data_IF_760485514526
#
_entry.id   IF_760485514526
#
_cell.length_a   1.000
_cell.length_b   1.000
_cell.length_c   1.000
_cell.angle_alpha   90.00
_cell.angle_beta   90.00
_cell.angle_gamma   90.00
#
_symmetry.space_group_name_H-M   'P 1'
#
loop_
_entity.id
_entity.type
_entity.pdbx_description
1 polymer ?
#
# COMPACT_ATOMS: atom_id res chain seq x y z
N UNK A 1 2.42 -8.31 -8.95
CA UNK A 1 1.16 -9.64 -9.29
C UNK A 1 0.15 -9.15 -10.43
N UNK A 2 0.99 -9.45 -11.52
CA UNK A 2 0.44 -8.66 -13.22
C UNK A 2 -0.19 -9.92 -13.45
N UNK A 3 0.81 -10.83 -13.98
CA UNK A 3 0.21 -11.95 -14.76
C UNK A 3 -0.36 -12.70 -14.54
N UNK A 4 -0.30 -13.36 -12.93
CA UNK A 4 -1.68 -14.35 -12.23
C UNK A 4 -2.83 -13.80 -12.14
N UNK A 5 -3.40 -12.73 -12.37
CA UNK A 5 -4.84 -12.25 -11.62
C UNK A 5 -5.76 -12.00 -13.16
N UNK A 6 -6.87 -12.72 -12.51
CA UNK A 6 -7.90 -12.87 -13.79
C UNK A 6 -8.20 -11.38 -14.18
N UNK A 7 -9.02 -11.08 -14.88
CA UNK A 7 -10.05 -10.00 -15.19
C UNK A 7 -11.07 -9.55 -14.53
N UNK A 8 -11.12 -8.47 -13.43
CA UNK A 8 -12.22 -8.49 -12.49
C UNK A 8 -11.96 -8.72 -11.11
N UNK A 9 -10.84 -9.34 -11.11
CA UNK A 9 -9.82 -9.84 -9.77
C UNK A 9 -10.19 -8.19 -9.35
N UNK A 10 -10.14 -8.51 -7.66
CA UNK A 10 -9.63 -7.70 -6.77
C UNK A 10 -8.38 -7.85 -6.04
N UNK A 11 -7.98 -7.07 -5.71
CA UNK A 11 -6.18 -6.52 -5.33
C UNK A 11 -6.86 -6.27 -3.94
N UNK A 12 -6.34 -6.65 -2.69
CA UNK A 12 -6.62 -5.51 -1.46
C UNK A 12 -4.45 -6.25 -1.14
N UNK A 13 -4.71 -4.58 -0.91
CA UNK A 13 -2.67 -4.65 -0.25
C UNK A 13 -2.60 -3.54 0.67
N UNK A 14 -1.92 -3.66 1.96
CA UNK A 14 -1.64 -2.62 2.71
C UNK A 14 -0.05 -2.98 2.52
N UNK A 15 0.41 -1.50 2.54
CA UNK A 15 1.82 -1.25 3.09
C UNK A 15 1.90 -0.20 3.30
N UNK A 16 3.26 -0.02 3.49
CA UNK A 16 4.28 1.31 4.29
C UNK A 16 3.70 2.21 3.90
N UNK A 17 3.10 3.99 4.61
CA UNK A 17 3.02 5.29 3.44
C UNK A 17 4.19 5.92 3.70
N UNK A 18 4.31 6.82 2.92
CA UNK A 18 5.46 7.79 3.43
C UNK A 18 5.24 8.78 4.07
N UNK A 19 4.00 8.57 4.89
CA UNK A 19 3.47 9.56 6.21
C UNK A 19 4.86 8.88 7.30
N UNK A 20 5.10 7.49 7.07
CA UNK A 20 6.44 6.87 8.06
C UNK A 20 7.55 7.84 8.26
N UNK A 21 7.90 8.29 9.55
CA UNK A 21 8.87 8.94 9.78
C UNK A 21 10.01 8.17 9.34
N UNK A 22 11.28 8.54 9.29
CA UNK A 22 12.50 7.54 8.69
C UNK A 22 13.15 7.08 9.64
N UNK A 23 13.23 6.30 9.85
CA UNK A 23 14.01 5.17 10.79
C UNK A 23 15.39 4.27 10.30
N UNK A 24 16.33 5.13 10.97
CA UNK A 24 17.71 5.05 10.31
C UNK A 24 18.56 3.75 10.51
N UNK A 25 17.90 3.25 11.89
CA UNK A 25 18.32 1.84 12.14
C UNK A 25 17.71 0.73 11.59
N UNK A 26 16.18 0.74 10.94
CA UNK A 26 15.77 0.10 10.36
C UNK A 26 14.97 0.82 8.63
N UNK A 27 16.20 1.25 8.14
CA UNK A 27 15.14 2.23 6.30
C UNK A 27 14.07 1.26 5.87
N UNK A 28 13.03 1.54 5.99
CA UNK A 28 11.95 1.35 5.23
C UNK A 28 11.18 1.71 4.13
N UNK A 29 11.16 0.48 3.30
CA UNK A 29 10.52 1.04 1.75
C UNK A 29 8.74 1.94 2.11
N UNK A 30 8.99 2.89 2.09
CA UNK A 30 7.63 4.11 1.92
C UNK A 30 7.23 4.32 1.06
N UNK A 31 6.25 4.54 0.46
CA UNK A 31 5.20 3.99 -0.46
C UNK A 31 4.58 6.00 -1.02
N UNK A 32 4.38 6.80 -1.18
CA UNK A 32 3.56 7.58 -2.20
C UNK A 32 2.27 7.06 -2.47
N UNK A 33 0.92 7.74 -2.43
CA UNK A 33 0.08 7.88 -3.51
C UNK A 33 -0.03 7.79 -4.30
N UNK A 34 0.76 8.89 -4.82
CA UNK A 34 1.15 8.75 -6.59
C UNK A 34 1.64 7.92 -7.41
N UNK A 35 2.87 7.64 -6.18
CA UNK A 35 3.32 5.89 -6.69
C UNK A 35 2.25 4.57 -7.09
N UNK A 36 1.95 4.53 -5.75
CA UNK A 36 0.56 3.86 -5.96
C UNK A 36 -0.33 3.57 -7.35
N UNK A 37 -0.73 4.68 -7.85
CA UNK A 37 -1.59 5.60 -8.78
C UNK A 37 -0.76 5.01 -10.00
N UNK A 38 0.13 5.19 -9.85
CA UNK A 38 0.84 5.05 -11.37
C UNK A 38 1.45 3.54 -11.82
N UNK A 39 1.93 3.02 -10.55
CA UNK A 39 2.55 1.37 -10.76
C UNK A 39 1.00 0.76 -11.07
N UNK A 40 -0.50 0.97 -10.15
CA UNK A 40 -1.00 0.06 -9.85
C UNK A 40 -2.01 0.45 -11.44
N UNK A 41 -2.16 1.50 -11.46
CA UNK A 41 -2.84 2.13 -13.24
C UNK A 41 -2.07 1.71 -14.50
N UNK A 42 -0.65 1.49 -14.53
CA UNK A 42 0.06 1.03 -15.56
C UNK A 42 -0.08 -0.20 -15.36
N UNK A 43 -0.13 -0.93 -14.86
CA UNK A 43 -0.70 -2.18 -14.57
C UNK A 43 -1.63 -2.90 -14.47
N UNK A 44 -2.81 -1.98 -15.04
CA UNK A 44 -4.08 -2.62 -15.62
C UNK A 44 -4.90 -2.75 -14.24
N UNK A 45 -4.77 -1.94 -13.03
CA UNK A 45 -5.90 -2.00 -12.31
C UNK A 45 -6.65 -0.65 -11.85
N UNK A 46 -7.77 -0.71 -11.38
CA UNK A 46 -8.08 0.62 -11.22
C UNK A 46 -8.26 0.36 -9.71
N UNK A 47 -8.09 1.83 -9.28
CA UNK A 47 -8.17 1.99 -7.65
C UNK A 47 -9.64 2.32 -7.40
N UNK A 48 -10.19 1.13 -6.76
CA UNK A 48 -11.54 1.39 -6.17
C UNK A 48 -11.64 2.18 -5.15
N UNK A 49 -10.32 2.01 -3.87
CA UNK A 49 -10.02 2.91 -2.96
C UNK A 49 -8.45 3.03 -2.45
N UNK A 50 -8.15 3.86 -1.75
CA UNK A 50 -6.87 4.62 -1.49
C UNK A 50 -6.81 5.38 -0.47
N UNK A 51 -6.39 4.37 0.47
CA UNK A 51 -7.00 5.24 2.27
C UNK A 51 -5.81 5.26 3.08
N UNK A 52 -5.30 6.11 3.90
CA UNK A 52 -4.54 6.39 5.14
C UNK A 52 -4.99 5.31 6.14
N UNK A 53 -4.10 4.56 6.70
CA UNK A 53 -4.27 4.12 7.87
C UNK A 53 -3.15 4.19 9.16
N UNK A 54 -3.28 3.91 10.19
CA UNK A 54 -2.20 4.12 11.31
C UNK A 54 -2.99 2.92 11.83
N UNK A 55 -1.85 2.24 12.44
CA UNK A 55 -1.65 1.04 12.94
C UNK A 55 -0.90 1.31 14.20
N UNK A 56 -1.36 0.90 15.69
CA UNK A 56 -0.61 0.97 17.12
C UNK A 56 0.29 -0.26 16.87
N UNK A 57 1.61 -0.22 17.74
CA UNK A 57 2.21 -1.84 17.87
C UNK A 57 3.21 -1.46 18.68
N UNK A 58 3.14 -2.46 19.44
CA UNK A 58 4.31 -2.15 20.15
C UNK A 58 5.36 -3.30 20.08
N UNK A 59 6.62 -2.52 20.34
CA UNK A 59 8.09 -2.92 19.71
C UNK A 59 9.14 -2.60 20.76
N UNK A 60 9.85 -3.71 20.91
CA UNK A 60 10.91 -3.34 22.28
C UNK A 60 9.92 -2.78 23.35
N UNK A 61 9.35 -2.96 23.89
CA UNK A 61 7.96 -2.25 24.80
C UNK A 61 7.80 -0.79 24.88
N UNK A 62 8.19 0.33 23.76
CA UNK A 62 7.27 0.87 22.91
C UNK A 62 6.48 1.33 22.02
N UNK A 63 5.46 2.09 22.80
CA UNK A 63 4.39 1.69 21.52
C UNK A 63 5.05 2.64 20.34
N UNK A 64 4.54 1.96 19.12
CA UNK A 64 5.04 3.29 17.73
C UNK A 64 3.61 3.14 16.99
N UNK A 65 3.55 4.22 16.47
CA UNK A 65 2.50 4.28 15.53
C UNK A 65 3.06 3.71 13.91
N UNK A 66 2.49 3.55 12.79
CA UNK A 66 2.62 2.92 11.95
C UNK A 66 1.76 3.37 10.61
N UNK A 67 1.95 4.22 9.82
CA UNK A 67 1.12 4.68 8.42
C UNK A 67 1.25 3.95 7.24
N UNK A 68 -0.10 3.26 7.20
CA UNK A 68 0.16 2.75 6.13
C UNK A 68 -0.63 3.48 5.27
N UNK A 69 -1.20 2.50 3.89
CA UNK A 69 -1.86 2.92 2.48
C UNK A 69 -2.81 1.75 2.87
N UNK A 70 -3.73 1.12 2.60
CA UNK A 70 -4.87 1.07 2.70
C UNK A 70 -5.46 0.51 1.12
N UNK A 71 -5.58 -0.16 0.27
CA UNK A 71 -6.07 -0.17 -1.15
C UNK A 71 -6.45 -1.26 -1.42
N UNK A 72 -7.95 -0.96 -1.96
CA UNK A 72 -8.43 -1.77 -2.79
C UNK A 72 -8.97 -1.52 -4.46
N UNK A 73 -8.10 -2.36 -5.30
CA UNK A 73 -8.20 -1.87 -6.83
C UNK A 73 -8.76 -3.44 -7.48
N UNK A 74 -9.82 -2.81 -8.39
CA UNK A 74 -10.28 -4.38 -9.88
C UNK A 74 -9.30 -4.16 -10.76
N UNK A 75 -8.99 -5.45 -11.17
CA UNK A 75 -8.13 -5.59 -12.78
C UNK A 75 -9.06 -5.42 -13.89
N UNK A 76 -9.16 -4.31 -14.16
CA UNK A 76 -9.52 -3.85 -15.87
C UNK A 76 -10.26 -5.24 -16.55
N UNK A 77 -11.37 -5.24 -16.81
CA UNK A 77 -11.64 -6.41 -17.83
C UNK A 77 -10.88 -5.78 -19.18
N UNK A 78 -10.69 -6.87 -19.86
CA UNK A 78 -10.58 -6.95 -21.36
C UNK A 78 -11.31 -7.15 -21.99
#
# INVERSE_FOLDING_TARGET
MHRATRPGATLLLSCFSNAMPPDEEWPRSTVSEQTLRDVLGGAGWDIESLEPATVRRELDGTEVEMAFWNVRAQRRGS
#
